data_IF_811062311240
#
_entry.id   IF_811062311240
#
_cell.length_a   1.000
_cell.length_b   1.000
_cell.length_c   1.000
_cell.angle_alpha   90.00
_cell.angle_beta   90.00
_cell.angle_gamma   90.00
#
_symmetry.space_group_name_H-M   'P 1'
#
loop_
_entity.id
_entity.type
_entity.pdbx_description
1 polymer ?
#
# COMPACT_ATOMS: atom_id res chain seq x y z
N UNK A 1 9.37 6.40 19.58
CA UNK A 1 10.15 5.37 19.45
C UNK A 1 10.88 5.21 17.74
N UNK A 2 11.73 5.04 17.43
CA UNK A 2 12.41 4.87 16.32
C UNK A 2 12.70 3.60 15.41
N UNK A 3 11.73 3.12 14.57
CA UNK A 3 12.12 1.80 13.74
C UNK A 3 13.18 2.06 12.66
N UNK A 4 14.30 0.68 12.72
CA UNK A 4 15.00 0.72 11.99
C UNK A 4 15.43 -0.39 10.95
N UNK A 5 14.71 -0.46 9.46
CA UNK A 5 14.49 -1.34 8.65
C UNK A 5 13.87 -1.15 7.19
N UNK A 6 13.13 -2.37 6.34
CA UNK A 6 12.36 -1.76 5.66
C UNK A 6 10.74 -1.66 6.29
N UNK A 7 9.64 -1.65 4.91
CA UNK A 7 8.40 -1.72 5.17
C UNK A 7 8.06 -2.67 5.97
N UNK A 8 8.47 -3.69 5.92
CA UNK A 8 7.71 -5.06 6.52
C UNK A 8 8.15 -4.65 8.43
N UNK A 9 9.38 -3.80 8.48
CA UNK A 9 9.55 -3.50 9.94
C UNK A 9 9.09 -2.84 10.35
N UNK A 10 8.25 -1.88 9.74
CA UNK A 10 8.16 -0.66 9.89
C UNK A 10 6.71 -0.78 10.16
N UNK A 11 6.00 -1.76 9.28
CA UNK A 11 4.61 -2.63 9.73
C UNK A 11 4.54 -3.49 11.07
N UNK A 12 5.75 -3.65 11.28
CA UNK A 12 5.04 -4.41 12.68
C UNK A 12 5.11 -3.68 13.66
N UNK A 13 6.00 -2.63 13.48
CA UNK A 13 6.40 -1.56 14.87
C UNK A 13 5.12 -0.70 14.66
N UNK A 14 4.54 -0.60 13.37
CA UNK A 14 3.25 0.27 13.63
C UNK A 14 1.87 -0.18 14.50
N UNK A 15 2.21 -2.00 13.87
CA UNK A 15 0.82 -2.23 14.52
C UNK A 15 0.98 -2.84 15.47
N UNK A 16 2.37 -2.79 16.46
CA UNK A 16 2.50 -2.88 17.87
C UNK A 16 1.64 -1.29 18.71
N UNK A 17 2.31 -0.64 18.04
CA UNK A 17 1.89 0.81 18.16
C UNK A 17 0.77 0.94 18.47
N UNK A 18 0.06 0.83 17.40
CA UNK A 18 -1.32 0.85 17.43
C UNK A 18 -2.52 -0.12 17.81
N UNK A 19 -2.16 -1.31 18.51
CA UNK A 19 -2.64 -2.32 19.15
C UNK A 19 -2.09 -1.88 21.16
N UNK A 20 -1.06 -0.82 20.87
CA UNK A 20 -0.90 -0.49 22.86
C UNK A 20 -1.63 0.95 22.63
N UNK A 21 -2.23 1.38 21.90
CA UNK A 21 -2.69 2.60 21.89
C UNK A 21 -4.34 2.24 22.56
N UNK A 22 -4.91 3.30 23.55
CA UNK A 22 -6.64 3.10 23.51
C UNK A 22 -7.07 3.72 22.17
N UNK A 23 -8.36 2.76 22.30
CA UNK A 23 -9.07 3.63 20.74
C UNK A 23 -9.67 4.66 20.94
N UNK A 24 -9.66 5.71 19.88
CA UNK A 24 -9.84 7.08 19.82
C UNK A 24 -8.04 7.98 20.01
N UNK A 25 -7.28 7.47 20.38
CA UNK A 25 -6.25 8.17 21.03
C UNK A 25 -4.96 8.27 19.63
N UNK A 26 -4.50 9.00 19.58
CA UNK A 26 -3.47 9.11 18.77
C UNK A 26 -2.27 8.64 18.78
N UNK A 27 -1.94 7.51 18.08
CA UNK A 27 -0.54 7.08 17.85
C UNK A 27 0.35 7.55 18.35
N UNK A 28 1.46 6.89 19.42
CA UNK A 28 2.45 7.54 19.42
C UNK A 28 3.50 7.80 18.23
N UNK A 29 4.54 8.47 18.38
CA UNK A 29 5.53 9.54 17.51
C UNK A 29 6.57 8.15 16.78
N UNK A 30 6.72 7.57 15.55
CA UNK A 30 7.01 6.69 15.12
C UNK A 30 8.25 7.81 14.33
N UNK A 31 9.70 7.83 14.15
CA UNK A 31 10.64 7.73 13.70
C UNK A 31 11.29 6.24 12.62
N UNK A 32 11.31 6.61 11.50
CA UNK A 32 11.82 5.63 10.60
C UNK A 32 13.27 5.74 10.00
N UNK A 33 14.12 4.76 10.03
CA UNK A 33 15.35 4.85 9.38
C UNK A 33 15.24 3.66 8.18
N UNK A 34 15.36 4.20 6.73
CA UNK A 34 15.33 3.18 5.84
C UNK A 34 16.50 2.19 5.22
N UNK A 35 16.00 1.08 5.88
CA UNK A 35 17.42 -0.11 5.85
C UNK A 35 16.69 -0.93 4.64
N UNK A 36 15.72 -1.08 4.20
CA UNK A 36 15.48 -2.20 3.44
C UNK A 36 15.45 -1.82 1.97
N UNK A 37 14.99 -2.99 1.70
CA UNK A 37 15.40 -2.99 -0.38
C UNK A 37 13.83 -2.07 -1.20
N UNK A 38 13.31 -2.30 -0.25
CA UNK A 38 11.80 -1.59 -0.43
C UNK A 38 11.78 -0.60 0.38
N UNK A 39 11.36 0.92 0.29
CA UNK A 39 11.04 1.94 1.65
C UNK A 39 9.89 2.51 0.84
N UNK A 40 8.68 2.15 0.66
CA UNK A 40 7.38 2.83 0.41
C UNK A 40 6.89 4.03 0.99
N UNK A 41 6.61 3.72 2.59
CA UNK A 41 6.34 4.25 3.52
C UNK A 41 7.15 5.55 3.42
N UNK A 42 8.72 5.04 3.69
CA UNK A 42 9.60 6.40 3.76
C UNK A 42 9.99 6.96 2.84
N UNK A 43 9.60 6.92 1.75
CA UNK A 43 9.49 7.52 0.60
C UNK A 43 8.61 8.37 0.50
N UNK A 44 7.18 7.93 0.35
CA UNK A 44 6.14 8.32 0.83
C UNK A 44 5.63 9.80 1.85
N UNK A 45 6.73 9.66 2.82
CA UNK A 45 6.53 10.80 4.09
C UNK A 45 7.85 11.64 3.86
N UNK A 46 8.62 11.12 2.77
CA UNK A 46 9.83 12.69 2.32
C UNK A 46 10.81 11.77 3.25
N UNK A 47 11.18 11.12 4.04
CA UNK A 47 12.38 10.57 4.67
C UNK A 47 13.80 10.38 3.59
N UNK A 48 14.51 11.04 4.03
CA UNK A 48 15.88 10.89 3.86
C UNK A 48 16.69 9.49 3.59
N UNK A 49 16.95 9.17 2.42
CA UNK A 49 17.50 8.16 2.11
C UNK A 49 18.95 8.08 2.58
N UNK A 50 19.49 8.65 2.94
CA UNK A 50 20.49 8.68 3.94
C UNK A 50 20.44 8.69 5.27
N UNK A 51 20.84 7.54 5.98
CA UNK A 51 21.17 7.61 7.36
C UNK A 51 21.15 8.47 8.50
N UNK A 52 22.05 9.03 8.00
CA UNK A 52 22.22 10.14 9.04
C UNK A 52 21.58 11.28 8.91
N UNK A 53 20.92 11.68 7.44
CA UNK A 53 20.22 13.12 7.52
C UNK A 53 18.97 12.51 8.26
N UNK A 54 18.49 11.12 7.83
CA UNK A 54 16.71 11.10 8.56
C UNK A 54 17.16 10.77 9.92
N UNK A 55 18.40 10.40 10.96
CA UNK A 55 18.15 10.24 11.72
C UNK A 55 18.43 11.68 12.81
N UNK A 56 18.98 13.11 12.10
CA UNK A 56 19.31 14.60 12.14
C UNK A 56 17.86 14.80 12.26
N UNK A 57 16.40 14.24 11.07
CA UNK A 57 15.34 14.79 11.31
C UNK A 57 14.64 14.73 12.31
N UNK A 58 14.73 12.91 12.35
CA UNK A 58 14.23 12.63 14.12
C UNK A 58 14.98 13.40 14.82
N UNK A 59 16.13 13.93 15.34
CA UNK A 59 15.89 14.30 16.42
C UNK A 59 15.96 15.86 16.36
N UNK A 60 15.62 16.86 14.85
CA UNK A 60 15.03 17.75 14.92
C UNK A 60 13.47 18.29 15.52
N UNK A 61 12.78 16.82 15.73
CA UNK A 61 10.91 16.34 16.36
C UNK A 61 10.61 16.87 15.05
N UNK A 62 10.86 16.97 13.92
CA UNK A 62 9.86 17.52 13.07
C UNK A 62 8.24 16.06 13.10
N UNK A 63 7.14 16.50 13.32
CA UNK A 63 6.16 15.09 13.50
C UNK A 63 5.10 15.97 12.35
N UNK A 64 4.55 14.98 11.77
CA UNK A 64 3.24 15.01 10.81
C UNK A 64 2.27 13.96 11.54
N UNK A 65 0.88 14.32 11.40
CA UNK A 65 -0.18 12.98 11.60
C UNK A 65 -0.34 12.54 10.50
N UNK A 66 -0.57 10.96 10.47
CA UNK A 66 -0.87 10.48 8.93
C UNK A 66 -1.91 9.35 9.96
N UNK A 67 -3.32 9.49 9.12
CA UNK A 67 -4.04 8.25 9.43
C UNK A 67 -3.46 6.54 9.27
N UNK A 68 -4.43 5.57 9.87
CA UNK A 68 -3.69 4.79 9.81
C UNK A 68 -4.89 4.06 8.98
N UNK A 69 -4.76 2.70 8.13
CA UNK A 69 -5.83 1.98 7.54
C UNK A 69 -6.10 0.85 8.54
N UNK A 70 -7.25 0.51 8.58
CA UNK A 70 -7.99 -0.47 9.52
C UNK A 70 -8.15 -1.44 8.88
N UNK A 71 -7.86 -3.10 8.53
CA UNK A 71 -8.46 -4.23 8.26
C UNK A 71 -8.82 -5.39 9.18
N UNK A 72 -9.68 -5.40 9.24
CA UNK A 72 -10.66 -6.57 9.39
C UNK A 72 -10.77 -7.79 8.66
N UNK A 73 -9.79 -9.09 8.86
CA UNK A 73 -9.81 -10.11 7.86
C UNK A 73 -10.52 -11.55 8.43
N UNK A 74 -11.45 -11.81 7.47
CA UNK A 74 -11.98 -12.77 8.12
C UNK A 74 -12.43 -13.59 7.11
N UNK A 75 -11.77 -15.12 7.16
CA UNK A 75 -11.80 -16.42 6.98
C UNK A 75 -12.46 -17.80 7.32
N UNK A 76 -12.28 -18.93 6.78
CA UNK A 76 -13.03 -20.43 7.53
C UNK A 76 -12.12 -20.58 8.78
N UNK A 77 -10.78 -20.50 8.41
CA UNK A 77 -9.74 -20.96 9.21
C UNK A 77 -8.89 -19.29 10.01
N UNK A 78 -9.23 -18.37 9.69
CA UNK A 78 -8.56 -17.01 9.95
C UNK A 78 -9.84 -15.91 10.38
N UNK A 79 -9.13 -14.93 11.43
CA UNK A 79 -9.83 -14.01 12.27
C UNK A 79 -8.62 -12.88 12.64
N UNK A 80 -8.34 -11.80 11.54
CA UNK A 80 -6.90 -11.29 11.99
C UNK A 80 -7.19 -10.02 12.07
N UNK A 81 -6.77 -8.86 12.68
CA UNK A 81 -6.81 -7.36 12.61
C UNK A 81 -5.52 -7.02 11.95
N UNK A 82 -5.16 -5.99 11.63
CA UNK A 82 -4.22 -5.50 10.81
C UNK A 82 -4.45 -4.01 10.53
N UNK A 83 -3.38 -3.18 11.08
CA UNK A 83 -3.62 -1.68 10.79
C UNK A 83 -2.57 -1.90 9.32
N UNK A 84 -2.03 -1.14 8.37
CA UNK A 84 -1.59 -0.36 7.20
C UNK A 84 -1.56 1.37 7.58
N UNK A 85 0.03 1.55 6.83
CA UNK A 85 0.28 2.70 6.82
C UNK A 85 0.36 3.44 5.32
N UNK A 86 0.21 2.34 4.39
CA UNK A 86 0.68 2.61 2.80
C UNK A 86 -1.16 2.21 2.21
N UNK A 87 -0.71 0.81 2.33
CA UNK A 87 -2.09 0.02 1.42
C UNK A 87 -2.42 -1.30 1.60
N UNK A 88 -3.56 -1.45 1.63
CA UNK A 88 -3.77 -2.88 1.54
C UNK A 88 -4.68 -3.40 0.02
N UNK A 89 -3.52 -4.70 -0.46
CA UNK A 89 -3.76 -5.18 -1.46
C UNK A 89 -4.21 -7.04 -1.75
N UNK A 90 -5.59 -6.76 -2.49
CA UNK A 90 -5.67 -8.20 -2.78
C UNK A 90 -5.83 -8.55 -4.14
N UNK A 91 -5.87 -9.57 -4.16
CA UNK A 91 -5.52 -10.49 -5.81
C UNK A 91 -4.22 -10.10 -6.17
N UNK A 92 -4.32 -9.63 -7.58
CA UNK A 92 -2.96 -9.97 -8.39
C UNK A 92 -1.68 -9.22 -7.57
N UNK A 93 -2.06 -8.16 -7.12
CA UNK A 93 -1.19 -7.25 -6.27
C UNK A 93 -0.71 -8.15 -5.04
N UNK A 94 -1.19 -8.65 -4.42
CA UNK A 94 -1.17 -9.74 -3.45
C UNK A 94 -0.16 -10.75 -3.79
N UNK A 95 0.40 -11.49 -5.60
CA UNK A 95 0.61 -12.61 -5.73
C UNK A 95 2.22 -11.71 -6.61
N UNK A 96 1.97 -10.07 -6.92
CA UNK A 96 3.04 -9.27 -7.32
C UNK A 96 4.25 -9.28 -5.81
N UNK A 97 3.39 -8.80 -4.76
CA UNK A 97 4.37 -9.04 -3.02
C UNK A 97 4.92 -10.33 -3.24
N UNK A 98 3.98 -11.53 -3.16
CA UNK A 98 4.65 -12.62 -2.92
C UNK A 98 5.71 -13.41 -4.09
N UNK A 99 5.27 -12.85 -5.52
CA UNK A 99 6.35 -13.62 -6.44
C UNK A 99 7.71 -12.61 -6.08
N UNK A 100 7.43 -10.98 -5.66
CA UNK A 100 8.93 -10.14 -5.32
C UNK A 100 10.02 -11.02 -3.86
N UNK A 101 9.84 -11.81 -3.42
CA UNK A 101 10.57 -12.23 -2.47
C UNK A 101 11.54 -13.60 -3.13
N UNK A 102 11.03 -13.87 -4.36
CA UNK A 102 11.39 -14.78 -5.16
C UNK A 102 12.80 -13.85 -5.90
N UNK A 103 12.61 -12.43 -6.28
CA UNK A 103 13.72 -11.57 -6.86
C UNK A 103 14.64 -10.96 -5.98
N UNK A 104 15.94 -11.37 -5.94
CA UNK A 104 16.47 -11.07 -4.65
C UNK A 104 17.57 -9.93 -5.30
N UNK A 105 17.68 -9.79 -6.33
CA UNK A 105 18.91 -9.22 -7.21
C UNK A 105 18.01 -7.74 -7.81
N UNK A 106 17.25 -7.21 -7.48
CA UNK A 106 16.74 -6.00 -7.87
C UNK A 106 15.85 -5.64 -6.84
N UNK A 107 15.85 -3.92 -6.55
CA UNK A 107 15.22 -3.54 -5.24
C UNK A 107 14.55 -2.14 -5.92
N UNK A 108 13.57 -1.39 -5.41
CA UNK A 108 12.63 -0.31 -5.59
C UNK A 108 11.95 -0.90 -7.00
N UNK A 109 11.47 0.11 -7.69
CA UNK A 109 10.41 -0.14 -8.71
C UNK A 109 10.76 -0.81 -9.80
N UNK A 110 12.56 -1.30 -9.93
CA UNK A 110 12.63 -2.52 -10.62
C UNK A 110 12.30 -4.07 -10.66
N UNK A 111 12.54 -4.40 -9.43
CA UNK A 111 12.10 -5.75 -8.30
C UNK A 111 10.53 -5.84 -8.45
N UNK A 112 9.43 -4.61 -8.66
CA UNK A 112 8.19 -5.07 -8.60
C UNK A 112 7.64 -5.19 -9.99
N UNK A 113 8.68 -4.59 -10.76
CA UNK A 113 8.11 -4.23 -12.68
C UNK A 113 7.91 -5.98 -13.15
N UNK A 114 9.31 -7.01 -12.32
CA UNK A 114 9.71 -7.84 -12.77
C UNK A 114 8.49 -8.95 -12.08
N UNK A 115 8.82 -8.67 -11.01
CA UNK A 115 7.52 -9.90 -10.04
C UNK A 115 5.85 -9.43 -10.64
N UNK A 116 5.62 -8.37 -11.35
CA UNK A 116 4.19 -8.41 -11.61
C UNK A 116 4.21 -9.02 -13.81
N UNK A 117 5.35 -8.87 -13.89
CA UNK A 117 5.54 -9.35 -15.51
C UNK A 117 5.81 -11.17 -15.60
N UNK A 118 6.38 -11.61 -13.92
CA UNK A 118 6.22 -13.53 -13.81
C UNK A 118 4.57 -13.40 -12.82
N UNK A 119 4.14 -12.64 -12.20
CA UNK A 119 2.99 -13.03 -11.44
C UNK A 119 1.80 -13.03 -12.82
N UNK A 120 2.00 -12.29 -13.93
CA UNK A 120 0.94 -12.07 -15.62
C UNK A 120 1.07 -13.57 -15.67
N UNK A 121 1.91 -14.46 -15.80
CA UNK A 121 1.63 -15.82 -16.48
C UNK A 121 0.78 -16.79 -15.42
N UNK A 122 0.76 -16.59 -14.48
CA UNK A 122 -0.29 -17.61 -13.40
C UNK A 122 -0.79 -17.38 -12.86
N UNK A 123 -1.06 -15.83 -12.77
CA UNK A 123 -2.27 -15.54 -12.15
C UNK A 123 -3.88 -15.55 -12.64
N UNK A 124 -4.57 -15.63 -12.19
CA UNK A 124 -6.29 -15.71 -12.49
C UNK A 124 -7.30 -14.53 -12.06
N UNK A 125 -7.95 -13.82 -12.67
CA UNK A 125 -8.70 -13.23 -11.55
C UNK A 125 -9.81 -14.08 -11.03
N UNK A 126 -10.42 -13.63 -9.81
CA UNK A 126 -11.79 -14.54 -9.23
C UNK A 126 -12.44 -14.15 -9.62
N UNK A 127 -13.97 -14.05 -9.47
CA UNK A 127 -14.96 -13.44 -9.10
C UNK A 127 -15.34 -12.95 -7.34
N UNK A 128 -14.97 -11.26 -7.37
CA UNK A 128 -14.86 -10.64 -6.24
C UNK A 128 -16.35 -9.97 -6.13
N UNK A 129 -17.02 -9.73 -4.65
CA UNK A 129 -17.92 -8.86 -4.21
C UNK A 129 -17.37 -7.61 -3.31
N UNK A 130 -17.79 -6.81 -3.61
CA UNK A 130 -17.63 -5.50 -2.87
C UNK A 130 -18.49 -4.65 -2.81
N UNK A 131 -18.70 -3.44 -1.35
CA UNK A 131 -19.57 -2.86 -1.49
C UNK A 131 -18.24 -2.32 -0.76
N UNK A 132 -18.95 -0.56 -1.15
CA UNK A 132 -18.41 0.93 -0.24
C UNK A 132 -19.00 1.80 -0.31
N UNK A 133 -18.46 2.95 0.70
CA UNK A 133 -19.08 3.98 0.56
C UNK A 133 -18.64 5.05 0.44
N UNK A 134 -19.12 5.92 -0.61
CA UNK A 134 -18.40 6.90 -1.59
C UNK A 134 -18.54 8.15 -0.59
N UNK A 135 -17.59 9.32 -1.15
CA UNK A 135 -17.58 9.97 0.02
C UNK A 135 -18.93 11.09 0.08
N UNK A 136 -19.84 11.14 -0.59
CA UNK A 136 -21.42 11.26 -0.47
C UNK A 136 -21.89 10.59 0.85
N UNK A 137 -21.84 9.55 1.11
CA UNK A 137 -22.57 8.56 2.02
C UNK A 137 -22.96 7.34 1.49
N UNK A 138 -23.15 7.50 -0.30
CA UNK A 138 -23.65 6.46 -1.59
C UNK A 138 -23.31 5.11 -0.51
N UNK A 139 -23.88 4.17 -0.70
CA UNK A 139 -23.17 2.64 -0.74
C UNK A 139 -23.21 2.41 -2.49
N UNK A 140 -22.08 1.40 -2.53
CA UNK A 140 -21.80 1.79 -3.83
C UNK A 140 -21.72 -0.43 -3.85
N UNK A 141 -22.09 -0.74 -5.06
CA UNK A 141 -21.69 -2.63 -5.00
C UNK A 141 -21.32 -2.73 -6.24
N UNK A 142 -20.03 -3.82 -6.35
CA UNK A 142 -19.35 -3.94 -7.80
C UNK A 142 -19.11 -5.31 -7.52
N UNK A 143 -19.58 -6.37 -8.47
CA UNK A 143 -19.48 -8.67 -8.16
C UNK A 143 -18.93 -8.46 -9.71
N UNK A 144 -17.68 -8.50 -10.21
CA UNK A 144 -17.32 -8.99 -11.01
C UNK A 144 -15.94 -9.96 -11.28
N UNK A 145 -15.39 -10.51 -12.53
CA UNK A 145 -13.94 -10.55 -12.35
C UNK A 145 -12.93 -9.78 -11.74
N UNK A 146 -12.38 -9.23 -10.87
CA UNK A 146 -11.33 -8.54 -10.25
C UNK A 146 -10.11 -9.15 -10.48
N UNK A 147 -9.14 -8.56 -10.81
CA UNK A 147 -7.73 -8.84 -11.34
C UNK A 147 -6.84 -8.03 -9.68
N UNK A 148 -7.37 -6.94 -9.88
CA UNK A 148 -6.49 -6.46 -8.27
C UNK A 148 -7.72 -5.22 -7.34
N UNK A 149 -7.56 -5.67 -6.24
CA UNK A 149 -8.36 -4.20 -5.71
C UNK A 149 -6.91 -3.83 -4.55
N UNK A 150 -6.61 -2.55 -4.81
CA UNK A 150 -6.23 -1.94 -3.72
C UNK A 150 -6.94 -0.53 -2.82
N UNK A 151 -6.61 -1.03 -1.73
CA UNK A 151 -7.03 0.01 -0.77
C UNK A 151 -6.12 1.04 -0.02
N UNK A 152 -5.79 2.10 -0.37
CA UNK A 152 -4.92 3.33 -0.29
C UNK A 152 -5.10 3.87 0.61
N UNK A 153 -4.00 4.31 1.79
CA UNK A 153 -3.85 5.37 2.58
C UNK A 153 -2.95 6.40 1.99
N UNK A 154 -2.23 6.07 0.69
CA UNK A 154 -0.84 7.09 0.15
C UNK A 154 -1.13 6.67 -1.47
N UNK A 155 -0.33 7.94 -1.91
CA UNK A 155 -0.25 7.28 -3.51
C UNK A 155 0.04 6.24 -4.21
N UNK A 156 0.94 5.65 -3.73
CA UNK A 156 2.17 4.73 -4.33
C UNK A 156 1.93 3.40 -3.50
N UNK A 157 2.79 2.58 -3.93
CA UNK A 157 2.64 1.23 -3.67
C UNK A 157 4.13 0.81 -4.60
N UNK A 158 4.74 -0.54 -4.01
CA UNK A 158 5.34 -1.24 -4.84
C UNK A 158 6.42 -1.05 -5.29
N UNK A 159 7.58 0.39 -4.80
CA UNK A 159 8.50 0.70 -5.36
C UNK A 159 7.92 2.04 -5.78
N UNK A 160 6.75 2.02 -6.43
CA UNK A 160 6.57 3.54 -7.27
C UNK A 160 5.44 3.05 -8.11
N UNK A 161 4.76 2.44 -7.94
CA UNK A 161 3.33 2.30 -8.97
C UNK A 161 2.15 3.05 -8.03
N UNK A 162 1.76 4.41 -8.94
CA UNK A 162 0.46 4.76 -8.63
C UNK A 162 -1.03 4.06 -8.72
N UNK A 163 -1.12 3.50 -7.68
CA UNK A 163 -2.78 3.01 -8.01
C UNK A 163 -3.71 3.84 -6.87
N UNK A 164 -3.65 4.50 -6.36
CA UNK A 164 -4.20 5.33 -6.20
C UNK A 164 -4.11 6.59 -5.82
N UNK A 165 -3.85 7.10 -6.97
CA UNK A 165 -2.45 8.50 -7.13
C UNK A 165 -3.18 9.80 -6.14
N UNK A 166 -4.52 9.36 -6.04
CA UNK A 166 -5.19 10.73 -5.88
C UNK A 166 -5.04 10.69 -3.91
N UNK A 167 -4.67 9.57 -3.58
CA UNK A 167 -4.48 9.50 -2.11
C UNK A 167 -4.05 10.42 -0.72
N UNK A 168 -4.71 11.06 0.32
CA UNK A 168 -4.09 11.85 1.11
C UNK A 168 -3.86 10.97 2.56
N UNK A 169 -2.62 11.62 2.89
CA UNK A 169 -1.96 10.68 4.00
C UNK A 169 -3.17 11.05 5.06
N UNK A 170 -3.83 12.31 5.22
CA UNK A 170 -4.34 13.14 6.08
C UNK A 170 -5.65 13.52 6.07
N UNK A 171 -6.19 12.70 5.25
CA UNK A 171 -7.72 13.49 4.97
C UNK A 171 -8.63 12.70 5.35
N UNK A 172 -8.28 11.89 6.72
CA UNK A 172 -9.37 10.99 6.99
C UNK A 172 -9.79 10.06 6.42
N UNK A 173 -9.71 9.63 4.84
CA UNK A 173 -10.17 8.61 4.39
C UNK A 173 -9.39 7.76 3.08
N UNK A 174 -10.13 6.99 3.13
CA UNK A 174 -9.02 5.66 2.16
C UNK A 174 -9.45 5.28 0.30
N UNK A 175 -8.84 5.64 -0.13
CA UNK A 175 -9.07 5.51 -1.31
C UNK A 175 -9.14 3.84 -1.81
N UNK A 176 -10.07 3.93 -3.14
CA UNK A 176 -10.03 2.21 -3.59
C UNK A 176 -10.05 2.42 -4.93
N UNK A 177 -8.29 1.42 -5.43
CA UNK A 177 -8.22 1.57 -6.98
C UNK A 177 -8.33 -0.15 -7.35
N UNK A 178 -9.44 -0.29 -8.40
CA UNK A 178 -10.12 -1.37 -8.92
C UNK A 178 -9.62 -1.49 -10.32
N UNK A 179 -8.62 -3.10 -10.52
CA UNK A 179 -9.12 -3.19 -11.79
C UNK A 179 -9.55 -4.79 -11.96
N UNK A 180 -10.55 -4.52 -12.40
CA UNK A 180 -11.73 -5.97 -13.52
C UNK A 180 -10.16 -6.76 -14.36
N UNK A 181 -10.69 -8.11 -14.53
CA UNK A 181 -10.22 -9.01 -15.58
C UNK A 181 -9.89 -8.59 -16.82
N UNK A 182 -8.81 -7.59 -17.04
CA UNK A 182 -8.61 -7.50 -18.12
C UNK A 182 -7.65 -8.28 -18.76
N UNK A 183 -7.24 -8.03 -20.44
CA UNK A 183 -6.32 -8.96 -21.56
C UNK A 183 -4.67 -8.47 -20.86
N UNK A 184 -4.05 -9.58 -20.61
CA UNK A 184 -2.56 -9.36 -20.54
C UNK A 184 -2.25 -8.04 -21.36
N UNK A 185 -2.04 -8.20 -22.42
CA UNK A 185 -1.80 -6.78 -23.19
C UNK A 185 -2.12 -5.77 -22.45
N UNK A 186 -3.21 -5.38 -22.39
CA UNK A 186 -4.01 -4.28 -21.74
C UNK A 186 -3.36 -3.95 -20.40
N UNK A 187 -2.64 -4.97 -19.65
CA UNK A 187 -2.20 -4.66 -18.58
C UNK A 187 -0.67 -4.05 -18.56
N UNK A 188 0.09 -5.06 -19.90
CA UNK A 188 1.67 -4.24 -20.33
C UNK A 188 0.99 -3.30 -20.82
N UNK A 189 0.32 -3.03 -21.25
CA UNK A 189 -0.29 -1.05 -21.84
C UNK A 189 -0.53 -0.09 -20.33
N UNK A 190 -0.74 -0.64 -19.20
CA UNK A 190 -1.34 -0.26 -18.04
C UNK A 190 0.02 0.19 -16.98
N UNK A 191 0.84 -0.93 -16.97
CA UNK A 191 2.18 -0.81 -16.27
C UNK A 191 3.05 0.16 -16.47
N UNK A 192 3.13 1.27 -17.37
CA UNK A 192 4.27 2.44 -17.68
C UNK A 192 2.99 3.32 -17.17
N UNK A 193 1.79 3.84 -17.62
CA UNK A 193 0.84 4.76 -16.87
C UNK A 193 0.93 4.37 -15.09
N UNK A 194 0.66 3.18 -14.95
CA UNK A 194 0.74 3.16 -13.31
C UNK A 194 1.93 3.97 -12.40
N UNK A 195 3.11 3.94 -13.48
CA UNK A 195 5.04 4.08 -12.81
C UNK A 195 4.52 6.19 -12.66
N UNK A 196 3.62 6.65 -13.62
CA UNK A 196 2.97 8.22 -13.36
C UNK A 196 1.85 8.31 -12.80
N UNK A 197 2.38 9.08 -11.81
CA UNK A 197 1.60 9.88 -10.62
C UNK A 197 0.14 10.77 -11.56
N UNK A 198 -0.12 10.92 -13.24
CA UNK A 198 -1.01 11.55 -13.97
C UNK A 198 -2.15 10.19 -14.71
N UNK A 199 -1.77 9.38 -13.78
CA UNK A 199 -2.48 8.05 -14.37
C UNK A 199 -4.33 8.74 -13.67
N UNK A 200 -5.32 8.84 -14.18
CA UNK A 200 -6.51 9.04 -13.87
C UNK A 200 -7.14 7.54 -12.89
N UNK A 201 -7.30 8.52 -11.63
CA UNK A 201 -8.15 6.92 -10.94
C UNK A 201 -8.69 6.46 -11.14
N UNK A 202 -8.98 5.02 -11.33
CA UNK A 202 -9.95 3.71 -11.66
C UNK A 202 -10.83 3.98 -10.47
N UNK A 203 -11.59 4.82 -10.22
CA UNK A 203 -12.64 5.18 -9.46
C UNK A 203 -12.16 6.24 -8.41
N UNK A 204 -12.26 7.17 -8.20
CA UNK A 204 -12.23 7.80 -6.96
C UNK A 204 -14.05 8.05 -6.47
N UNK A 205 -14.59 7.60 -5.14
CA UNK A 205 -15.75 8.05 -5.00
C UNK A 205 -15.56 7.80 -3.70
#
# INVERSE_FOLDING_TARGET
>A
MVAAGGDGTISEVMNGLARATPAGETVGKLGILPLGTGNDFADIIGCQRNLFEAAQLIGRGRTRRVDLGYAKIVGPDIQRDRYFDNNMGVGFEAHVTLESYSVKWLSGVSLYVVAALKSLRSYHAPQVEMSWEDEGGRLQHHSQRVLLVTVGNSPRTGGGFYLTPDALLDDGLLDIGILDNVSRWRILGLLPKALKAHTPTILRS
#
